data_IF_232417164638
#
_entry.id   IF_232417164638
#
_cell.length_a   1.000
_cell.length_b   1.000
_cell.length_c   1.000
_cell.angle_alpha   90.00
_cell.angle_beta   90.00
_cell.angle_gamma   90.00
#
_symmetry.space_group_name_H-M   'P 1'
#
loop_
_entity.id
_entity.type
_entity.pdbx_description
1 polymer ?
#
# COMPACT_ATOMS: atom_id res chain seq x y z
N UNK A 1 9.85 -17.68 19.74
CA UNK A 1 10.76 -16.43 19.91
C UNK A 1 10.01 -15.47 19.69
N UNK A 2 10.02 -13.94 20.61
CA UNK A 2 9.39 -13.35 20.96
C UNK A 2 9.79 -11.79 19.68
N UNK A 3 9.23 -11.71 18.58
CA UNK A 3 9.60 -10.44 18.16
C UNK A 3 8.98 -9.43 18.70
N UNK A 4 9.58 -8.98 19.16
CA UNK A 4 9.25 -7.26 19.64
C UNK A 4 8.47 -6.40 19.06
N UNK A 5 7.62 -5.49 19.44
CA UNK A 5 6.58 -4.62 18.97
C UNK A 5 7.29 -3.84 17.85
N UNK A 6 6.86 -4.01 16.48
CA UNK A 6 7.11 -3.32 15.78
C UNK A 6 6.60 -1.39 15.95
N UNK A 7 8.09 -0.93 16.37
CA UNK A 7 7.53 1.02 16.56
C UNK A 7 8.13 1.44 14.92
N UNK A 8 6.89 1.53 14.23
CA UNK A 8 7.34 2.45 13.06
C UNK A 8 8.25 3.95 13.59
N UNK A 9 9.37 4.05 12.67
CA UNK A 9 10.27 4.73 12.83
C UNK A 9 9.83 6.43 12.63
N UNK A 10 10.03 7.37 13.20
CA UNK A 10 9.69 8.63 13.11
C UNK A 10 9.64 9.29 11.79
N UNK A 11 8.48 9.98 11.55
CA UNK A 11 8.33 11.11 10.29
C UNK A 11 9.32 11.21 10.36
N UNK A 12 9.67 11.58 8.61
CA UNK A 12 10.60 12.40 8.57
C UNK A 12 9.91 14.01 8.42
N UNK A 13 11.09 14.84 8.88
CA UNK A 13 10.61 16.52 8.88
C UNK A 13 10.39 16.90 7.52
N UNK A 14 8.94 16.84 7.29
CA UNK A 14 7.49 17.05 5.70
C UNK A 14 8.24 18.89 6.19
N UNK A 15 8.39 19.06 4.98
CA UNK A 15 8.25 20.49 4.27
C UNK A 15 6.83 20.69 4.56
N UNK A 16 6.07 21.56 5.29
CA UNK A 16 4.64 20.98 6.24
C UNK A 16 4.01 22.47 4.83
N UNK A 17 3.59 21.63 3.77
CA UNK A 17 2.90 22.31 3.13
C UNK A 17 1.87 22.95 3.34
N UNK A 18 1.22 24.22 2.89
CA UNK A 18 0.20 24.95 3.83
C UNK A 18 -1.26 23.83 3.89
N UNK A 19 -1.47 23.48 3.30
CA UNK A 19 -2.38 22.19 3.73
C UNK A 19 -2.33 20.99 4.82
N UNK A 20 -1.17 21.32 5.42
CA UNK A 20 -1.29 20.57 6.62
C UNK A 20 -2.15 21.17 8.28
N UNK A 21 -1.90 22.64 7.57
CA UNK A 21 -2.15 23.65 9.50
C UNK A 21 -3.98 23.54 9.19
N UNK A 22 -4.31 23.13 8.67
CA UNK A 22 -6.17 23.36 8.89
C UNK A 22 -6.61 21.76 8.64
N UNK A 23 -6.28 21.03 9.42
CA UNK A 23 -7.13 19.54 9.39
C UNK A 23 -7.72 19.55 10.90
N UNK A 24 -8.85 19.75 10.95
CA UNK A 24 -10.12 18.84 11.80
C UNK A 24 -9.92 17.89 12.04
N UNK A 25 -9.18 17.44 13.56
CA UNK A 25 -8.97 16.44 14.32
C UNK A 25 -10.24 15.36 14.13
N UNK A 26 -10.18 14.13 14.00
CA UNK A 26 -11.11 13.38 13.53
C UNK A 26 -11.05 12.60 14.96
N UNK A 27 -12.60 12.48 16.13
CA UNK A 27 -12.35 11.40 17.26
C UNK A 27 -12.24 10.00 16.47
N UNK A 28 -10.81 9.57 17.32
CA UNK A 28 -10.82 8.04 17.49
C UNK A 28 -9.63 7.46 18.49
N UNK A 29 -10.83 6.52 18.44
CA UNK A 29 -9.67 5.59 19.67
C UNK A 29 -7.84 5.50 19.64
N UNK A 30 -7.56 5.51 20.99
CA UNK A 30 -5.84 5.03 20.40
C UNK A 30 -5.75 4.30 21.22
N UNK A 31 -6.58 3.38 22.09
CA UNK A 31 -6.38 2.84 23.19
C UNK A 31 -5.71 1.68 23.05
N UNK A 32 -5.12 0.76 23.47
CA UNK A 32 -4.00 0.15 23.08
C UNK A 32 -4.93 -1.72 22.38
N UNK A 33 -4.62 -2.06 21.63
CA UNK A 33 -4.76 -3.18 20.91
C UNK A 33 -3.66 -4.00 20.70
N UNK A 34 -3.73 -4.97 21.97
CA UNK A 34 -2.87 -6.19 22.27
C UNK A 34 -3.03 -7.28 22.35
N UNK A 35 -3.12 -8.26 21.39
CA UNK A 35 -3.79 -9.76 21.28
C UNK A 35 -3.65 -10.13 20.28
N UNK A 36 -3.85 -11.83 20.28
CA UNK A 36 -3.65 -12.26 18.98
C UNK A 36 -4.94 -12.10 17.60
N UNK A 37 -4.09 -12.31 16.83
CA UNK A 37 -4.97 -12.21 15.34
C UNK A 37 -6.06 -12.70 15.34
N UNK A 38 -6.27 -14.24 16.27
CA UNK A 38 -7.33 -14.81 16.26
C UNK A 38 -8.64 -14.02 17.60
N UNK A 39 -7.88 -13.40 18.28
CA UNK A 39 -9.26 -12.44 18.89
C UNK A 39 -9.81 -11.39 18.70
N UNK A 40 -9.50 -10.98 17.26
CA UNK A 40 -9.74 -9.95 16.04
C UNK A 40 -10.48 -10.60 15.38
N UNK A 41 -10.68 -11.67 14.70
CA UNK A 41 -11.08 -12.18 14.30
C UNK A 41 -12.95 -11.88 13.65
N UNK A 42 -13.27 -12.35 13.04
CA UNK A 42 -12.85 -12.24 11.86
C UNK A 42 -12.61 -10.62 11.71
N UNK A 43 -11.94 -10.47 10.67
CA UNK A 43 -11.56 -9.11 10.38
C UNK A 43 -12.80 -8.60 9.33
N UNK A 44 -13.14 -6.88 9.65
CA UNK A 44 -14.03 -6.48 8.64
C UNK A 44 -13.09 -5.56 7.99
N UNK A 45 -13.00 -6.03 6.60
CA UNK A 45 -12.42 -4.64 5.50
C UNK A 45 -13.26 -4.19 4.29
N UNK A 46 -13.23 -3.18 4.70
CA UNK A 46 -14.87 -2.36 3.79
C UNK A 46 -13.76 -1.51 3.12
N UNK A 47 -14.20 -1.40 2.01
CA UNK A 47 -14.06 0.22 0.89
C UNK A 47 -14.34 1.18 1.22
N UNK A 48 -13.95 1.98 1.39
CA UNK A 48 -14.12 3.75 1.98
C UNK A 48 -14.53 4.47 0.70
N UNK A 49 -15.98 4.18 1.14
CA UNK A 49 -17.29 4.84 -0.02
C UNK A 49 -17.59 6.41 0.30
N UNK A 50 -17.99 6.02 1.66
CA UNK A 50 -18.67 7.65 2.43
C UNK A 50 -17.52 8.75 2.68
N UNK A 51 -18.16 10.14 2.90
CA UNK A 51 -17.81 10.85 3.58
C UNK A 51 -17.47 10.91 4.65
N UNK A 52 -17.94 9.95 5.69
CA UNK A 52 -16.93 10.13 6.89
C UNK A 52 -16.13 9.35 7.20
N UNK A 53 -15.88 7.73 6.52
CA UNK A 53 -14.98 7.06 6.64
C UNK A 53 -13.43 7.55 5.76
N UNK A 54 -13.50 8.37 4.54
CA UNK A 54 -13.19 8.85 3.77
C UNK A 54 -12.60 10.09 4.93
N UNK A 55 -13.04 10.93 5.44
CA UNK A 55 -12.72 11.93 6.67
C UNK A 55 -11.44 11.26 7.52
N UNK A 56 -12.13 10.01 8.11
CA UNK A 56 -11.42 9.45 9.10
C UNK A 56 -10.01 8.65 8.48
N UNK A 57 -10.26 8.18 7.02
CA UNK A 57 -9.09 7.41 6.41
C UNK A 57 -8.29 8.69 6.04
N UNK A 58 -8.21 9.81 5.48
CA UNK A 58 -7.39 11.18 5.65
C UNK A 58 -6.99 11.59 6.64
N UNK A 59 -7.35 11.20 7.54
CA UNK A 59 -6.85 12.24 8.95
C UNK A 59 -5.85 10.87 9.48
N UNK A 60 -6.06 9.25 9.55
CA UNK A 60 -4.99 8.68 9.93
C UNK A 60 -4.44 8.83 9.35
N UNK A 61 -4.16 8.32 7.61
CA UNK A 61 -3.02 8.57 7.07
C UNK A 61 -2.27 9.65 6.96
N UNK A 62 -2.45 11.11 7.23
CA UNK A 62 -1.82 11.73 7.58
C UNK A 62 -0.92 11.79 8.75
N UNK A 63 -1.74 11.51 9.98
CA UNK A 63 -1.13 11.55 11.41
C UNK A 63 -0.33 10.55 11.69
N UNK A 64 -0.81 9.51 11.04
CA UNK A 64 0.26 8.39 11.66
C UNK A 64 1.36 7.66 10.12
N UNK A 65 1.19 7.85 9.28
CA UNK A 65 1.83 7.47 8.02
C UNK A 65 2.91 7.59 8.30
N UNK A 66 4.12 7.50 8.02
CA UNK A 66 5.31 8.12 8.04
C UNK A 66 5.11 8.78 6.70
N UNK A 67 4.96 9.10 5.67
CA UNK A 67 5.19 9.86 4.22
C UNK A 67 4.23 10.40 4.04
N UNK A 68 3.47 10.66 5.26
CA UNK A 68 1.69 11.61 5.33
C UNK A 68 0.88 11.16 4.47
N UNK A 69 -0.33 12.12 3.93
CA UNK A 69 -1.21 11.95 3.09
C UNK A 69 -1.82 13.09 3.12
N UNK A 70 -1.77 13.64 1.38
CA UNK A 70 -2.08 14.54 0.75
C UNK A 70 -3.31 14.78 -0.18
N UNK A 71 -3.88 13.37 -0.40
CA UNK A 71 -4.57 13.11 -1.56
C UNK A 71 -4.34 12.11 -2.55
N UNK A 72 -4.89 11.16 -3.20
CA UNK A 72 -4.62 10.26 -4.85
C UNK A 72 -5.48 11.05 -5.44
N UNK A 73 -4.53 10.91 -6.96
CA UNK A 73 -5.06 11.66 -7.80
C UNK A 73 -5.04 10.14 -8.83
N UNK A 74 -6.41 9.98 -9.87
CA UNK A 74 -6.92 8.78 -10.52
C UNK A 74 -7.68 7.51 -10.11
N UNK A 75 -7.27 6.55 -10.42
CA UNK A 75 -7.92 5.41 -10.06
C UNK A 75 -7.14 4.77 -8.95
N UNK A 76 -8.10 4.72 -7.50
CA UNK A 76 -7.31 4.09 -6.57
C UNK A 76 -8.81 3.14 -5.38
N UNK A 77 -7.97 2.48 -4.94
CA UNK A 77 -8.75 1.76 -4.28
C UNK A 77 -8.37 2.11 -2.44
N UNK A 78 -9.19 2.21 -1.68
CA UNK A 78 -8.84 2.80 -0.23
C UNK A 78 -9.59 1.72 0.78
N UNK A 79 -8.90 1.10 1.62
CA UNK A 79 -10.01 0.38 2.82
C UNK A 79 -9.18 0.84 4.01
N UNK A 80 -10.14 0.78 4.98
CA UNK A 80 -10.39 0.54 6.57
C UNK A 80 -10.42 -0.81 7.13
N UNK A 81 -9.35 -1.07 7.78
CA UNK A 81 -9.69 -2.95 8.41
C UNK A 81 -10.17 -2.16 10.14
N UNK A 82 -10.71 -3.06 10.44
CA UNK A 82 -12.01 -3.71 11.58
C UNK A 82 -11.61 -4.27 12.43
N UNK A 83 -11.29 -4.76 13.37
CA UNK A 83 -11.56 -5.66 14.55
C UNK A 83 -13.59 -6.58 14.03
N UNK A 84 -13.67 -7.31 14.93
CA UNK A 84 -15.20 -7.94 15.54
C UNK A 84 -15.59 -7.19 16.23
N UNK A 85 -14.75 -6.01 16.83
CA UNK A 85 -15.17 -5.08 18.05
C UNK A 85 -15.65 -3.93 17.27
N UNK A 86 -15.50 -3.77 15.94
CA UNK A 86 -15.40 -2.33 15.02
C UNK A 86 -14.25 -1.41 15.62
N UNK A 87 -13.46 -2.08 16.33
CA UNK A 87 -11.96 -0.74 16.76
C UNK A 87 -11.12 -0.55 15.18
N UNK A 88 -10.65 0.17 14.72
CA UNK A 88 -10.43 0.40 13.51
C UNK A 88 -8.87 -0.07 13.79
N UNK A 89 -8.47 -0.76 12.96
CA UNK A 89 -6.63 -1.80 12.93
C UNK A 89 -5.69 -1.19 11.92
N UNK A 90 -6.14 -0.61 10.95
CA UNK A 90 -5.17 -0.49 9.44
C UNK A 90 -5.70 0.38 8.31
N UNK A 91 -4.92 1.13 7.65
CA UNK A 91 -5.44 1.77 6.38
C UNK A 91 -4.90 1.23 5.64
N UNK A 92 -4.98 1.08 4.33
CA UNK A 92 -4.37 0.92 3.03
C UNK A 92 -4.99 1.50 1.73
N UNK A 93 -4.22 1.95 1.36
CA UNK A 93 -4.54 2.98 -0.76
C UNK A 93 -3.86 1.85 -1.53
N UNK A 94 -4.56 1.39 -2.54
CA UNK A 94 -4.01 0.92 -3.31
C UNK A 94 -4.01 2.34 -4.73
N UNK A 95 -3.70 2.48 -5.63
CA UNK A 95 -3.70 3.72 -7.10
C UNK A 95 -2.58 3.01 -8.06
N UNK A 96 -2.49 4.30 -8.82
CA UNK A 96 -1.96 4.47 -10.19
C UNK A 96 -0.53 3.21 -10.12
N UNK A 97 0.00 2.60 -10.55
CA UNK A 97 1.33 2.27 -10.79
C UNK A 97 2.19 2.87 -11.22
N UNK A 98 3.48 2.79 -10.44
CA UNK A 98 4.61 3.55 -11.31
C UNK A 98 4.91 3.63 -12.40
N UNK A 99 5.10 4.82 -13.02
CA UNK A 99 5.10 4.62 -15.01
C UNK A 99 5.82 3.99 -14.99
N UNK A 100 7.26 3.59 -14.25
CA UNK A 100 8.39 2.96 -15.18
C UNK A 100 9.50 2.67 -13.69
N UNK A 101 9.46 1.16 -13.78
CA UNK A 101 10.52 0.53 -12.68
C UNK A 101 11.16 -0.47 -13.31
N UNK A 102 12.36 -0.49 -13.77
CA UNK A 102 13.21 -1.25 -14.11
C UNK A 102 12.83 -2.87 -14.14
N UNK A 103 13.23 -2.88 -12.53
CA UNK A 103 12.97 -4.63 -12.28
C UNK A 103 11.66 -5.09 -12.37
N UNK A 104 10.60 -4.44 -12.01
CA UNK A 104 9.21 -4.99 -12.80
C UNK A 104 9.11 -5.22 -14.19
N UNK A 105 9.54 -4.10 -15.21
CA UNK A 105 9.59 -4.14 -16.66
C UNK A 105 10.50 -5.37 -16.84
N UNK A 106 11.03 -5.76 -16.41
CA UNK A 106 12.16 -6.89 -16.24
C UNK A 106 11.53 -8.07 -16.32
N UNK A 107 11.05 -8.15 -15.25
CA UNK A 107 10.42 -9.59 -14.38
C UNK A 107 8.98 -9.91 -15.23
N UNK A 108 8.31 -8.66 -15.77
CA UNK A 108 7.17 -9.35 -16.74
C UNK A 108 7.67 -9.42 -18.15
N UNK A 109 9.04 -8.79 -18.65
CA UNK A 109 9.26 -8.91 -19.71
C UNK A 109 8.81 -7.60 -20.85
N UNK A 110 8.43 -6.90 -20.40
CA UNK A 110 7.90 -5.60 -20.81
C UNK A 110 8.82 -4.57 -21.85
N UNK A 111 8.73 -4.34 -22.87
CA UNK A 111 9.23 -3.16 -23.69
C UNK A 111 8.15 -1.98 -23.83
N UNK A 112 9.02 -0.75 -23.88
CA UNK A 112 7.97 0.66 -23.39
C UNK A 112 6.12 0.32 -24.19
N UNK A 113 6.02 0.09 -25.40
CA UNK A 113 5.38 -0.33 -25.67
C UNK A 113 4.13 -1.08 -25.15
N UNK A 114 4.36 -1.99 -24.71
CA UNK A 114 3.94 -3.09 -23.79
C UNK A 114 3.35 -2.62 -22.34
N UNK A 115 4.31 -2.14 -21.98
CA UNK A 115 4.19 -1.22 -20.37
C UNK A 115 2.89 -0.06 -20.41
N UNK A 116 3.49 0.78 -21.43
CA UNK A 116 2.30 1.73 -21.38
C UNK A 116 0.66 0.97 -21.90
N UNK A 117 0.53 -0.07 -22.51
CA UNK A 117 -0.41 -0.73 -22.87
C UNK A 117 -1.37 -1.19 -21.16
N UNK A 118 -0.43 -1.62 -21.24
CA UNK A 118 -0.74 -2.85 -19.36
C UNK A 118 -0.81 -2.21 -18.16
N UNK A 119 -0.19 -0.78 -18.07
CA UNK A 119 0.37 -0.45 -16.96
C UNK A 119 -0.80 -0.33 -16.16
N UNK A 120 -2.49 -0.07 -16.90
CA UNK A 120 -3.31 0.18 -16.05
C UNK A 120 -4.16 -0.95 -15.62
N UNK A 121 -3.60 -2.35 -15.78
CA UNK A 121 -4.30 -3.82 -15.39
C UNK A 121 -3.15 -3.97 -13.84
N UNK A 122 -2.30 -2.89 -12.84
CA UNK A 122 -1.39 -2.67 -12.60
C UNK A 122 -1.85 -1.86 -11.51
N UNK A 123 -1.92 -2.11 -10.05
CA UNK A 123 -2.30 -1.34 -8.78
C UNK A 123 -0.78 -0.98 -8.14
N UNK A 124 -0.73 0.03 -7.34
CA UNK A 124 0.88 0.00 -6.17
C UNK A 124 -0.34 0.39 -5.14
N UNK A 125 0.51 -0.23 -3.63
CA UNK A 125 -0.04 -0.15 -2.26
C UNK A 125 0.81 1.03 -1.98
N UNK A 126 0.65 2.13 -1.95
CA UNK A 126 0.58 3.47 -1.84
C UNK A 126 1.22 3.81 -0.68
N UNK A 127 0.01 3.42 0.40
CA UNK A 127 0.34 3.39 2.03
C UNK A 127 -0.71 2.02 2.12
N UNK A 128 0.47 1.61 3.35
CA UNK A 128 0.06 0.88 4.10
C UNK A 128 0.09 1.28 5.68
N UNK A 129 -0.34 1.22 6.64
CA UNK A 129 -0.47 1.55 8.04
C UNK A 129 -1.57 0.66 8.64
N UNK A 130 -0.55 0.00 9.63
CA UNK A 130 -1.31 -0.44 10.85
C UNK A 130 -1.06 1.01 11.83
N UNK A 131 -1.96 0.90 12.48
CA UNK A 131 -2.07 1.86 13.51
C UNK A 131 -1.37 1.79 14.74
N UNK A 132 -0.38 3.15 15.20
CA UNK A 132 0.92 3.00 16.43
C UNK A 132 0.09 1.95 17.28
N UNK A 133 -1.26 1.95 17.99
CA UNK A 133 -1.22 1.13 18.87
C UNK A 133 -2.15 -0.13 19.19
N UNK A 134 -1.83 -0.78 17.72
CA UNK A 134 -2.19 -1.85 17.36
C UNK A 134 -1.18 -3.12 17.44
N UNK A 135 -0.49 -3.38 18.68
CA UNK A 135 0.31 -4.86 18.65
C UNK A 135 -0.20 -6.17 18.27
N UNK A 136 -0.02 -6.61 17.45
CA UNK A 136 -1.03 -7.60 16.60
C UNK A 136 -0.02 -8.60 15.71
N UNK A 137 0.97 -9.36 16.34
CA UNK A 137 1.39 -10.45 15.60
C UNK A 137 0.58 -10.79 14.16
N UNK A 138 1.35 -10.88 12.80
CA UNK A 138 0.66 -11.33 11.73
C UNK A 138 -0.41 -10.52 11.46
N UNK A 139 -0.65 -9.44 11.79
CA UNK A 139 -2.28 -8.75 11.14
C UNK A 139 -1.66 -8.09 10.10
N UNK A 140 -0.23 -7.61 9.53
CA UNK A 140 -0.26 -7.27 8.99
C UNK A 140 -0.08 -7.90 7.59
N UNK A 141 0.57 -9.15 7.25
CA UNK A 141 0.55 -9.97 6.53
C UNK A 141 -0.90 -10.64 6.28
N UNK A 142 -1.78 -10.94 6.93
CA UNK A 142 -2.69 -11.58 6.91
C UNK A 142 -4.23 -10.96 6.05
N UNK A 143 -3.78 -9.37 6.48
CA UNK A 143 -4.37 -8.43 6.11
C UNK A 143 -3.76 -8.46 4.33
N UNK A 144 -2.84 -8.16 4.23
CA UNK A 144 -2.22 -8.40 2.66
C UNK A 144 -2.74 -9.17 1.62
N UNK A 145 -2.81 -10.33 2.39
CA UNK A 145 -3.51 -11.45 1.46
C UNK A 145 -4.98 -11.58 1.53
N UNK A 146 -5.41 -10.68 2.76
CA UNK A 146 -7.11 -10.82 2.81
C UNK A 146 -7.06 -9.68 1.69
N UNK A 147 -6.65 -8.50 1.39
CA UNK A 147 -7.17 -7.95 0.31
C UNK A 147 -6.84 -8.48 -1.03
N UNK A 148 -5.73 -8.93 -1.30
CA UNK A 148 -5.11 -9.96 -2.58
C UNK A 148 -6.08 -10.33 -3.01
N UNK A 149 -7.03 -11.22 -2.14
CA UNK A 149 -8.32 -12.04 -2.86
C UNK A 149 -9.20 -11.84 -3.35
N UNK A 150 -9.56 -10.12 -2.86
CA UNK A 150 -10.62 -9.58 -3.31
C UNK A 150 -10.31 -7.89 -4.13
N UNK A 151 -9.50 -7.76 -4.11
CA UNK A 151 -8.79 -6.44 -4.87
C UNK A 151 -9.18 -6.04 -6.39
N UNK A 152 -9.33 -7.17 -6.98
CA UNK A 152 -9.10 -7.48 -8.51
C UNK A 152 -10.94 -7.05 -8.73
N UNK A 153 -11.61 -8.12 -7.93
CA UNK A 153 -13.25 -8.09 -8.15
C UNK A 153 -13.84 -6.07 -7.34
N UNK A 154 -13.15 -5.64 -6.85
CA UNK A 154 -13.07 -4.46 -5.56
C UNK A 154 -13.22 -3.45 -7.09
N UNK A 155 -12.15 -3.68 -7.73
CA UNK A 155 -11.39 -2.56 -8.67
C UNK A 155 -12.82 -2.82 -9.92
N UNK A 156 -13.11 -3.82 -10.16
CA UNK A 156 -13.46 -3.83 -11.14
C UNK A 156 -15.03 -3.78 -11.22
N UNK A 157 -15.66 -3.86 -9.72
CA UNK A 157 -16.96 -3.37 -9.55
C UNK A 157 -17.14 -1.68 -9.76
N UNK A 158 -15.76 -0.84 -9.16
CA UNK A 158 -15.04 0.44 -9.15
C UNK A 158 -15.46 1.01 -10.15
N UNK A 159 -14.40 0.80 -11.50
CA UNK A 159 -13.79 1.08 -12.58
C UNK A 159 -13.99 0.06 -13.88
N UNK A 160 -14.95 -0.89 -13.28
CA UNK A 160 -15.24 -1.29 -15.24
C UNK A 160 -14.10 -2.55 -15.44
N UNK A 161 -12.86 -2.39 -15.17
CA UNK A 161 -12.01 -3.55 -15.48
C UNK A 161 -11.45 -4.00 -14.28
N UNK A 162 -10.32 -5.09 -14.94
CA UNK A 162 -9.74 -5.69 -13.23
C UNK A 162 -8.16 -5.19 -13.53
N UNK A 163 -7.63 -5.55 -12.34
CA UNK A 163 -5.94 -5.50 -12.35
C UNK A 163 -5.38 -7.19 -12.24
N UNK A 164 -4.42 -7.76 -12.31
CA UNK A 164 -4.06 -8.31 -12.69
C UNK A 164 -2.67 -8.53 -11.76
N UNK A 165 -1.70 -7.42 -11.12
CA UNK A 165 -0.44 -7.65 -10.25
C UNK A 165 -0.64 -6.24 -9.89
N UNK A 166 -0.16 -6.44 -8.52
CA UNK A 166 -0.15 -5.28 -7.48
C UNK A 166 1.60 -5.34 -7.08
N UNK A 167 2.05 -3.89 -6.77
CA UNK A 167 3.31 -3.70 -6.57
C UNK A 167 3.23 -2.73 -5.73
N UNK A 168 4.59 -2.82 -4.74
CA UNK A 168 5.03 -1.86 -3.74
C UNK A 168 5.96 -1.56 -3.87
N UNK A 169 6.95 -0.49 -3.31
CA UNK A 169 8.18 0.15 -2.89
C UNK A 169 8.25 0.20 -1.39
N UNK A 170 9.25 -0.60 -1.12
CA UNK A 170 9.52 -0.73 0.74
C UNK A 170 11.04 -0.11 0.56
N UNK A 171 10.86 0.91 1.46
CA UNK A 171 12.49 1.89 1.69
C UNK A 171 13.49 1.06 2.91
N UNK A 172 14.70 0.31 2.42
CA UNK A 172 14.99 -0.70 2.67
C UNK A 172 16.05 -0.27 4.28
N UNK A 173 16.21 1.11 4.54
CA UNK A 173 16.86 1.47 5.44
C UNK A 173 16.06 1.70 6.42
N UNK A 174 14.80 1.56 6.19
CA UNK A 174 13.55 2.00 7.53
C UNK A 174 12.75 0.82 7.40
N UNK A 175 12.52 -0.51 6.62
CA UNK A 175 11.41 -1.48 6.27
C UNK A 175 12.48 -2.92 6.31
N UNK A 176 12.15 -3.28 6.87
CA UNK A 176 12.34 -5.01 6.53
C UNK A 176 11.54 -5.62 5.13
N UNK A 177 10.68 -5.21 4.86
CA UNK A 177 9.70 -5.70 3.99
C UNK A 177 8.84 -6.91 4.37
N UNK A 178 9.02 -7.62 5.68
CA UNK A 178 8.67 -8.90 6.56
C UNK A 178 6.98 -9.33 6.36
N UNK A 179 6.68 -8.20 6.47
CA UNK A 179 4.93 -8.61 5.67
C UNK A 179 4.43 -9.13 4.16
N UNK A 180 5.22 -8.25 3.46
CA UNK A 180 5.06 -8.44 2.09
C UNK A 180 5.69 -10.10 1.97
N UNK A 181 6.65 -10.38 2.66
CA UNK A 181 7.35 -11.57 2.37
C UNK A 181 6.36 -12.94 3.06
N UNK A 182 6.01 -12.40 4.07
CA UNK A 182 4.86 -13.36 4.62
C UNK A 182 3.68 -13.16 4.09
N UNK A 183 3.42 -12.53 3.15
CA UNK A 183 2.50 -12.53 2.28
C UNK A 183 2.24 -12.85 0.83
N UNK A 184 3.61 -13.83 0.55
CA UNK A 184 3.97 -14.15 -0.62
C UNK A 184 4.29 -13.07 -1.78
N UNK A 185 4.48 -11.53 -1.10
CA UNK A 185 4.84 -11.11 -2.53
C UNK A 185 6.58 -11.30 -2.84
N UNK A 186 6.48 -11.23 -4.12
CA UNK A 186 7.92 -11.27 -4.79
C UNK A 186 8.57 -10.61 -5.02
N UNK A 187 10.16 -10.21 -3.91
CA UNK A 187 10.71 -9.29 -4.20
C UNK A 187 11.33 -9.47 -5.64
N UNK A 188 11.26 -8.82 -6.68
CA UNK A 188 11.29 -8.31 -8.27
C UNK A 188 13.10 -7.30 -8.35
N UNK A 189 13.44 -6.45 -7.15
CA UNK A 189 14.60 -6.03 -7.67
C UNK A 189 14.49 -4.64 -6.40
N UNK A 190 15.21 -3.49 -7.43
CA UNK A 190 14.94 -2.11 -6.38
C UNK A 190 15.14 -1.25 -7.15
N UNK A 191 14.53 -0.16 -7.10
CA UNK A 191 14.68 1.29 -7.16
C UNK A 191 16.37 1.88 -7.33
N UNK A 192 16.29 2.74 -8.25
CA UNK A 192 18.34 3.13 -8.57
C UNK A 192 17.82 4.70 -7.37
N UNK A 193 17.42 4.37 -6.49
CA UNK A 193 17.43 5.64 -5.96
C UNK A 193 17.10 7.10 -6.39
N UNK A 194 16.48 7.14 -7.37
CA UNK A 194 16.01 8.61 -8.30
C UNK A 194 14.85 8.96 -8.13
N UNK A 195 14.60 9.94 -8.32
CA UNK A 195 13.34 10.82 -7.80
C UNK A 195 12.66 10.95 -9.25
N UNK A 196 11.10 10.85 -9.36
CA UNK A 196 10.14 11.14 -10.55
C UNK A 196 10.56 12.36 -10.94
N UNK A 197 10.93 13.58 -10.47
CA UNK A 197 11.03 14.64 -11.27
C UNK A 197 12.80 15.26 -11.38
N UNK A 198 13.88 13.83 -11.26
CA UNK A 198 15.28 14.33 -11.26
C UNK A 198 15.76 14.73 -12.80
N UNK A 199 15.06 15.20 -13.39
CA UNK A 199 15.81 15.22 -14.91
C UNK A 199 17.29 15.53 -15.05
N UNK A 200 17.79 16.27 -14.24
CA UNK A 200 19.49 16.28 -14.09
C UNK A 200 20.42 15.18 -13.00
N UNK A 201 19.75 14.07 -12.65
CA UNK A 201 19.89 12.71 -12.10
C UNK A 201 20.74 13.17 -10.54
N UNK A 202 20.71 14.28 -10.10
CA UNK A 202 21.23 15.05 -8.78
C UNK A 202 20.55 14.59 -7.91
N UNK A 203 19.02 14.14 -7.46
CA UNK A 203 18.17 14.22 -6.25
C UNK A 203 18.41 12.19 -5.75
N UNK A 204 19.13 12.08 -5.19
CA UNK A 204 19.06 10.71 -4.48
C UNK A 204 18.01 10.71 -3.06
N UNK A 205 17.02 10.36 -3.59
CA UNK A 205 16.53 9.38 -2.75
C UNK A 205 16.51 7.89 -2.42
N UNK A 206 15.83 7.56 -1.40
CA UNK A 206 16.32 6.14 -0.35
C UNK A 206 15.86 5.08 -1.70
N UNK A 207 17.04 4.24 -1.86
CA UNK A 207 16.80 2.56 -2.50
C UNK A 207 15.37 2.17 -1.87
N UNK A 208 14.21 1.50 -2.73
CA UNK A 208 13.54 0.65 -2.05
C UNK A 208 13.66 -0.59 -3.02
N UNK A 209 12.96 -1.47 -2.27
CA UNK A 209 12.90 -3.13 -2.70
C UNK A 209 11.19 -2.94 -3.17
N UNK A 210 11.94 -3.62 -4.53
CA UNK A 210 10.59 -3.74 -5.32
C UNK A 210 9.84 -4.87 -5.04
N UNK A 211 8.48 -4.98 -4.69
CA UNK A 211 7.70 -6.57 -4.51
C UNK A 211 6.57 -6.53 -5.07
N UNK A 212 6.11 -7.43 -5.38
CA UNK A 212 5.32 -8.04 -7.09
C UNK A 212 3.96 -8.99 -6.18
N UNK A 213 2.90 -8.89 -6.47
CA UNK A 213 2.14 -9.89 -6.62
C UNK A 213 1.01 -10.09 -7.24
N UNK A 214 1.28 -11.80 -7.71
CA UNK A 214 0.41 -11.47 -8.43
C UNK A 214 -1.10 -12.26 -8.16
N UNK A 215 -1.81 -11.47 -9.62
CA UNK A 215 -3.80 -11.70 -9.02
C UNK A 215 -4.19 -13.16 -9.01
N UNK A 216 -3.46 -13.41 -10.38
CA UNK A 216 -3.60 -14.36 -11.78
C UNK A 216 -2.53 -15.43 -12.04
N UNK A 217 -2.84 -17.09 -12.22
CA UNK A 217 -1.90 -17.45 -12.86
C UNK A 217 -1.49 -16.93 -13.85
N UNK A 218 -0.45 -17.36 -14.19
CA UNK A 218 0.35 -16.80 -15.69
C UNK A 218 0.43 -15.14 -16.35
N UNK A 219 -0.03 -14.75 -14.75
CA UNK A 219 0.38 -13.24 -15.04
C UNK A 219 1.10 -12.69 -16.28
N UNK A 220 2.26 -12.72 -16.07
CA UNK A 220 3.45 -12.33 -17.04
C UNK A 220 2.90 -12.47 -18.66
N UNK A 221 2.75 -13.62 -18.55
CA UNK A 221 1.67 -14.09 -20.02
C UNK A 221 0.76 -13.12 -20.87
N UNK A 222 -0.16 -13.13 -19.19
CA UNK A 222 -1.80 -12.05 -19.57
C UNK A 222 -1.31 -10.49 -20.06
N UNK A 223 -0.11 -9.99 -19.39
CA UNK A 223 -0.02 -8.68 -19.31
C UNK A 223 1.45 -8.94 -20.71
N UNK A 224 1.98 -9.78 -21.09
CA UNK A 224 2.90 -9.17 -22.32
C UNK A 224 2.34 -9.37 -23.89
N UNK A 225 0.95 -9.81 -23.84
CA UNK A 225 0.00 -9.52 -24.78
C UNK A 225 -0.26 -8.22 -25.45
N UNK A 226 0.20 -8.33 -26.68
CA UNK A 226 -0.50 -7.29 -27.54
C UNK A 226 -2.53 -7.54 -27.47
N UNK A 227 -2.76 -6.53 -26.88
CA UNK A 227 -4.21 -6.75 -27.29
C UNK A 227 -4.84 -6.10 -28.43
#
# INVERSE_FOLDING_TARGET
FVCSGFRLPAARSVCIGNSVRHRTPVAHSTADIVSSLRDLSPLRIDRVRDAAASKLFKHLLAEYHYLGYSGTVGENMKYMVYDRLQRPLACLLFGSAAWKVASRDEWIGWKPSLRQMNLPFLTNNMRFLILPWVLVPHLASHILASIARRISDDWTERYGHPIYLLETFVEQDRFRGTCYRAANWIRVGQTQGRSRNDTDRTLKVPVKDVYLYPLIPHVREVLSRET
#
